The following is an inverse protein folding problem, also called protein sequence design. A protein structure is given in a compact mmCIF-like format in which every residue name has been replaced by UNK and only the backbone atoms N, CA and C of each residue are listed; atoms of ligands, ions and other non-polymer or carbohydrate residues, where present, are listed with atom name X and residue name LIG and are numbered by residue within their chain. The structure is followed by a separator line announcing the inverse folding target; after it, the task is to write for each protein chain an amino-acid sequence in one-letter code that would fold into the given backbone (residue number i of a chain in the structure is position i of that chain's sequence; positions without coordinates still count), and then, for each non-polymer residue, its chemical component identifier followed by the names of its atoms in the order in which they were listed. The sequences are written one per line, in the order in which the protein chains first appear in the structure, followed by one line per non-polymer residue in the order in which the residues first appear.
data_IF_593268683406
#
_entry.id   IF_593268683406
#
_cell.length_a   1.000
_cell.length_b   1.000
_cell.length_c   1.000
_cell.angle_alpha   90.00
_cell.angle_beta   90.00
_cell.angle_gamma   90.00
#
_symmetry.space_group_name_H-M   'P 1'
#
loop_
_entity.id
_entity.type
_entity.pdbx_description
1 polymer ?
#
# COMPACT_ATOMS: atom_id res chain seq x y z
N UNK A 1 -22.88 -90.13 -27.15
CA UNK A 1 -21.87 -90.55 -26.68
C UNK A 1 -21.32 -89.88 -27.53
N UNK A 2 -19.88 -89.76 -26.22
CA UNK A 2 -18.62 -89.43 -27.08
C UNK A 2 -17.62 -88.43 -28.36
N UNK A 3 -17.20 -87.96 -28.45
CA UNK A 3 -15.89 -87.61 -27.74
C UNK A 3 -14.87 -86.09 -27.61
N UNK A 4 -14.17 -86.04 -26.88
CA UNK A 4 -13.48 -84.29 -27.01
C UNK A 4 -12.28 -84.50 -27.59
N UNK A 5 -11.99 -83.03 -28.10
CA UNK A 5 -10.61 -83.02 -28.83
C UNK A 5 -10.48 -81.46 -28.66
N UNK A 6 -9.57 -80.52 -28.39
CA UNK A 6 -8.28 -80.70 -27.69
C UNK A 6 -7.40 -79.26 -27.44
N UNK A 7 -6.48 -79.06 -26.70
CA UNK A 7 -5.53 -78.25 -27.04
C UNK A 7 -6.09 -76.67 -26.30
N UNK A 8 -5.00 -75.98 -25.62
CA UNK A 8 -4.22 -75.83 -24.67
C UNK A 8 -4.35 -74.60 -23.54
N UNK A 9 -3.96 -74.88 -22.22
CA UNK A 9 -2.44 -74.26 -21.72
C UNK A 9 -2.18 -72.48 -21.80
N UNK A 10 -3.14 -71.44 -20.99
CA UNK A 10 -2.22 -70.49 -20.89
C UNK A 10 -1.97 -70.01 -19.58
N UNK A 11 -1.30 -70.44 -19.04
CA UNK A 11 -0.85 -70.02 -17.43
C UNK A 11 -0.58 -68.22 -17.29
N UNK A 12 -1.48 -67.76 -16.74
CA UNK A 12 -1.01 -66.62 -16.57
C UNK A 12 -0.81 -66.51 -15.24
N UNK A 13 0.63 -66.17 -14.55
CA UNK A 13 0.89 -65.72 -13.31
C UNK A 13 0.47 -64.33 -12.75
N UNK A 14 -0.59 -64.29 -12.23
CA UNK A 14 -0.47 -63.19 -11.41
C UNK A 14 -0.25 -63.05 -10.56
N UNK A 15 1.24 -62.30 -10.24
CA UNK A 15 2.17 -61.88 -8.98
C UNK A 15 1.57 -60.29 -8.54
N UNK A 16 0.27 -60.95 -7.58
CA UNK A 16 0.62 -59.54 -6.71
C UNK A 16 1.13 -58.84 -5.98
N UNK A 17 2.19 -58.17 -6.18
CA UNK A 17 3.17 -57.47 -5.12
C UNK A 17 2.62 -56.52 -4.03
N UNK A 18 2.10 -57.16 -3.08
CA UNK A 18 1.70 -56.72 -1.91
C UNK A 18 2.22 -55.68 -1.19
N UNK A 19 2.29 -53.94 -1.47
CA UNK A 19 3.59 -53.42 -0.79
C UNK A 19 2.75 -52.77 -0.17
N UNK A 20 3.19 -53.07 1.36
CA UNK A 20 3.11 -52.69 2.60
C UNK A 20 3.17 -51.05 3.30
N UNK A 21 2.08 -50.22 2.87
CA UNK A 21 2.66 -49.07 3.24
C UNK A 21 3.33 -48.34 4.69
N UNK A 22 4.35 -47.77 4.68
CA UNK A 22 5.19 -47.45 5.32
C UNK A 22 4.59 -46.61 6.43
N UNK A 23 4.92 -46.45 7.82
CA UNK A 23 4.11 -45.26 8.93
C UNK A 23 4.30 -44.35 8.49
N UNK A 24 3.59 -43.62 7.81
CA UNK A 24 3.98 -42.28 7.81
C UNK A 24 3.66 -41.09 9.01
N UNK A 25 5.17 -41.46 9.93
CA UNK A 25 5.17 -40.28 11.07
C UNK A 25 4.59 -38.66 10.25
N UNK A 26 3.80 -38.60 10.82
CA UNK A 26 2.47 -37.23 10.25
C UNK A 26 3.57 -36.08 11.22
N UNK A 27 4.51 -35.74 10.63
CA UNK A 27 5.06 -34.20 11.83
C UNK A 27 3.85 -33.37 11.83
N UNK A 28 3.53 -32.96 12.30
CA UNK A 28 2.29 -31.50 12.73
C UNK A 28 3.18 -30.63 11.79
N UNK A 29 2.52 -30.29 10.56
CA UNK A 29 2.91 -28.73 9.74
C UNK A 29 2.62 -27.95 10.91
N UNK A 30 3.38 -26.93 11.74
CA UNK A 30 2.36 -26.21 12.18
C UNK A 30 2.56 -25.08 11.05
N UNK A 31 1.56 -24.99 10.45
CA UNK A 31 0.62 -23.84 9.98
C UNK A 31 0.72 -22.35 10.84
N UNK A 32 2.17 -21.89 10.07
CA UNK A 32 2.52 -20.59 10.58
C UNK A 32 1.68 -19.91 9.95
N UNK A 33 0.45 -19.09 10.09
CA UNK A 33 -0.62 -18.26 9.59
C UNK A 33 0.67 -17.12 8.92
N UNK A 34 0.48 -17.46 7.31
CA UNK A 34 1.13 -16.31 6.61
C UNK A 34 -0.03 -14.85 7.04
N UNK A 35 1.03 -13.96 7.61
CA UNK A 35 0.34 -13.07 8.03
C UNK A 35 0.07 -12.61 6.28
N UNK A 36 -0.73 -12.81 5.79
CA UNK A 36 -0.87 -11.97 4.34
C UNK A 36 -0.58 -10.73 4.08
N UNK A 37 -0.17 -10.52 2.90
CA UNK A 37 -0.48 -9.30 2.34
C UNK A 37 -2.18 -8.28 2.76
N UNK A 38 -1.94 -7.67 2.26
CA UNK A 38 -2.95 -6.56 2.05
C UNK A 38 -4.09 -7.30 0.94
N UNK A 39 -5.32 -7.22 0.98
CA UNK A 39 -5.73 -7.49 -0.62
C UNK A 39 -5.74 -6.46 -0.99
N UNK A 40 -5.79 -5.08 -1.03
CA UNK A 40 -5.45 -4.28 -2.05
C UNK A 40 -4.21 -3.76 -1.78
N UNK A 41 -3.61 -2.99 -2.53
CA UNK A 41 -2.53 -2.15 -2.78
C UNK A 41 -2.41 -0.66 -1.82
N UNK A 42 -1.57 -0.22 -1.77
CA UNK A 42 -1.39 1.35 -1.34
C UNK A 42 -2.43 2.11 -2.14
N UNK A 43 -2.47 2.12 -3.21
CA UNK A 43 -3.09 2.83 -4.14
C UNK A 43 -4.90 2.69 -4.19
N UNK A 44 -5.13 1.92 -4.04
CA UNK A 44 -6.73 1.40 -3.19
C UNK A 44 -7.34 2.45 -2.33
N UNK A 45 -6.54 2.41 -1.27
CA UNK A 45 -6.64 3.61 0.03
C UNK A 45 -6.27 4.98 -0.36
N UNK A 46 -5.38 5.41 -0.91
CA UNK A 46 -5.39 6.14 -1.80
C UNK A 46 -6.58 7.44 -2.59
N UNK A 47 -6.87 6.39 -3.73
CA UNK A 47 -7.67 6.70 -4.64
C UNK A 47 -9.10 7.10 -3.41
N UNK A 48 -9.60 6.05 -2.83
CA UNK A 48 -10.52 6.69 -1.66
C UNK A 48 -10.73 7.70 -0.70
N UNK A 49 -9.10 7.80 -0.66
CA UNK A 49 -9.06 9.56 -0.04
C UNK A 49 -9.34 10.21 -0.77
N UNK A 50 -8.84 10.21 -2.46
CA UNK A 50 -8.94 11.32 -3.08
C UNK A 50 -10.04 11.36 -3.69
N UNK A 51 -11.21 10.44 -3.77
CA UNK A 51 -12.72 10.49 -4.10
C UNK A 51 -13.48 10.96 -2.92
N UNK A 52 -12.68 11.19 -1.54
CA UNK A 52 -13.59 11.79 -0.42
C UNK A 52 -13.18 12.90 -0.61
N UNK A 53 -11.47 13.76 -0.95
CA UNK A 53 -11.52 15.05 -0.89
C UNK A 53 -11.55 16.00 -2.37
N UNK A 54 -11.81 15.04 -3.36
CA UNK A 54 -12.72 15.59 -4.79
C UNK A 54 -14.13 15.33 -4.86
N UNK A 55 -14.51 15.34 -4.28
CA UNK A 55 -16.29 14.45 -4.55
C UNK A 55 -16.96 15.88 -5.23
N UNK A 56 -16.39 16.88 -5.03
CA UNK A 56 -16.92 18.12 -6.05
C UNK A 56 -15.85 18.73 -7.22
N UNK A 57 -16.36 18.39 -8.59
CA UNK A 57 -15.86 18.55 -9.29
C UNK A 57 -14.98 19.65 -9.55
N UNK A 58 -13.59 19.45 -10.02
CA UNK A 58 -12.86 20.68 -10.63
C UNK A 58 -13.67 21.75 -10.91
N UNK A 59 -13.50 23.28 -10.74
CA UNK A 59 -14.13 24.04 -11.36
C UNK A 59 -15.73 24.50 -10.62
N UNK A 60 -16.36 23.40 -10.13
CA UNK A 60 -17.55 23.64 -8.89
C UNK A 60 -17.22 24.70 -7.56
N UNK A 61 -16.01 24.28 -7.10
CA UNK A 61 -15.36 25.05 -6.20
C UNK A 61 -14.38 25.94 -6.85
N UNK A 62 -15.26 27.58 -6.50
CA UNK A 62 -14.09 28.51 -6.80
C UNK A 62 -12.55 28.67 -6.67
N UNK A 63 -12.58 28.16 -5.33
CA UNK A 63 -11.49 27.89 -4.66
C UNK A 63 -10.31 26.51 -5.20
N UNK A 64 -10.96 25.35 -5.92
CA UNK A 64 -10.58 24.17 -6.32
C UNK A 64 -10.15 24.84 -7.88
N UNK A 65 -10.48 26.28 -8.42
CA UNK A 65 -9.81 26.26 -9.78
C UNK A 65 -8.68 26.47 -9.67
N UNK A 66 -8.26 26.96 -8.55
CA UNK A 66 -6.36 27.36 -8.38
C UNK A 66 -5.52 26.16 -8.41
N UNK A 67 -4.26 26.12 -8.59
CA UNK A 67 -2.91 25.46 -8.15
C UNK A 67 -3.36 24.61 -6.71
N UNK A 68 -3.22 23.33 -6.66
CA UNK A 68 -3.52 22.77 -5.35
C UNK A 68 -1.62 22.43 -5.41
N UNK A 69 -1.20 23.34 -3.78
CA UNK A 69 0.40 22.95 -3.53
C UNK A 69 -0.27 21.15 -2.89
N UNK A 70 1.21 20.38 -2.94
CA UNK A 70 0.89 19.05 -2.05
C UNK A 70 1.82 18.96 -1.74
N UNK A 71 1.86 19.26 0.20
CA UNK A 71 2.92 18.77 1.11
C UNK A 71 3.52 17.46 1.40
N UNK A 72 4.05 17.36 2.38
CA UNK A 72 4.31 15.82 2.95
C UNK A 72 3.00 15.20 4.19
N UNK A 73 2.94 13.86 3.79
CA UNK A 73 1.78 13.51 5.19
C UNK A 73 3.24 13.21 6.30
N UNK A 74 2.54 14.16 7.40
CA UNK A 74 3.34 13.84 8.50
C UNK A 74 2.56 12.99 9.89
N UNK A 75 3.63 12.21 10.48
CA UNK A 75 3.02 11.49 12.03
C UNK A 75 2.19 12.71 13.20
N UNK A 76 0.58 12.74 13.01
CA UNK A 76 0.44 13.14 13.94
C UNK A 76 0.71 13.72 15.34
N UNK A 77 1.73 13.47 15.83
CA UNK A 77 2.13 13.50 17.30
C UNK A 77 3.52 14.30 16.73
N UNK A 78 4.06 13.92 16.06
CA UNK A 78 5.34 14.91 15.39
C UNK A 78 5.64 15.85 14.41
N UNK A 79 4.46 15.86 14.01
CA UNK A 79 4.57 16.79 12.47
C UNK A 79 5.26 17.19 11.86
N UNK A 80 6.05 16.06 12.08
CA UNK A 80 7.41 16.01 10.84
C UNK A 80 7.96 14.90 10.84
N UNK A 81 8.45 14.55 9.52
CA UNK A 81 9.60 13.55 9.15
C UNK A 81 11.15 13.50 9.84
N UNK A 82 11.60 14.70 10.45
CA UNK A 82 12.69 14.81 10.63
C UNK A 82 13.53 13.47 11.44
N UNK A 83 12.54 12.94 12.24
CA UNK A 83 12.95 12.11 13.62
C UNK A 83 11.77 10.40 12.72
N UNK A 84 11.55 10.72 11.93
CA UNK A 84 10.29 9.25 11.37
C UNK A 84 11.41 8.58 10.53
N UNK A 85 11.13 7.47 11.10
CA UNK A 85 11.25 5.94 10.61
C UNK A 85 11.19 5.69 9.12
N UNK A 86 12.14 4.64 8.93
CA UNK A 86 12.24 4.34 7.12
C UNK A 86 10.42 4.12 6.43
N UNK A 87 9.71 3.33 7.91
CA UNK A 87 8.97 3.08 7.18
C UNK A 87 7.25 4.18 7.41
N UNK A 88 7.71 5.20 8.19
CA UNK A 88 6.80 6.29 8.21
C UNK A 88 7.44 7.54 7.29
N UNK A 89 8.18 7.16 6.50
CA UNK A 89 9.00 8.02 5.40
C UNK A 89 8.53 7.66 4.58
N UNK A 90 8.86 6.10 3.98
CA UNK A 90 7.86 5.28 2.53
C UNK A 90 6.75 6.05 2.64
N UNK A 91 5.99 5.46 3.68
CA UNK A 91 4.34 5.55 3.75
C UNK A 91 4.00 7.28 3.55
N UNK A 92 4.93 8.12 3.93
CA UNK A 92 4.38 9.60 3.40
C UNK A 92 4.77 10.31 2.58
N UNK A 93 5.99 9.39 2.41
CA UNK A 93 6.31 9.68 0.04
C UNK A 93 5.10 9.36 -0.63
N UNK A 94 4.68 8.03 -0.39
CA UNK A 94 4.04 7.42 -1.51
C UNK A 94 2.45 7.57 -0.78
N UNK A 95 1.64 8.20 0.57
CA UNK A 95 0.78 8.82 0.06
C UNK A 95 0.52 10.44 -0.22
N UNK A 96 1.64 11.01 -0.86
CA UNK A 96 1.76 12.52 -0.92
C UNK A 96 1.68 12.23 -2.47
N UNK A 97 2.10 11.11 -3.40
CA UNK A 97 2.67 10.92 -4.49
C UNK A 97 1.62 10.46 -5.30
N UNK A 98 0.49 9.35 -4.47
CA UNK A 98 -0.08 9.15 -5.07
C UNK A 98 -1.52 10.02 -5.04
N UNK A 99 -1.53 10.76 -3.86
CA UNK A 99 -2.77 12.01 -4.03
C UNK A 99 -2.27 12.92 -5.26
N UNK A 100 -1.43 13.00 -5.58
CA UNK A 100 -0.35 13.98 -6.69
C UNK A 100 -1.26 13.76 -8.02
N UNK A 101 -0.76 11.99 -7.96
CA UNK A 101 -1.41 11.60 -9.20
C UNK A 101 -2.91 11.86 -9.18
N UNK A 102 -3.31 11.24 -8.34
CA UNK A 102 -4.65 11.75 -8.27
C UNK A 102 -5.20 12.95 -8.55
N UNK A 103 -4.63 13.85 -8.21
CA UNK A 103 -5.26 15.20 -8.12
C UNK A 103 -5.01 15.86 -9.94
N UNK A 104 -3.76 15.33 -10.49
CA UNK A 104 -3.20 15.58 -11.69
C UNK A 104 -3.81 15.06 -12.38
N UNK A 105 -4.48 13.57 -12.60
CA UNK A 105 -5.21 12.66 -13.27
C UNK A 105 -6.77 13.18 -13.22
N UNK A 106 -7.49 14.20 -12.19
CA UNK A 106 -8.61 14.36 -11.90
C UNK A 106 -8.33 16.08 -12.62
N UNK A 107 -7.66 16.83 -13.54
CA UNK A 107 -7.12 17.77 -14.12
C UNK A 107 -7.11 19.00 -13.46
N UNK A 108 -6.54 19.02 -12.14
CA UNK A 108 -6.12 19.88 -11.14
C UNK A 108 -5.03 20.26 -11.32
N UNK A 109 -4.30 21.90 -11.61
CA UNK A 109 -2.81 22.41 -11.80
C UNK A 109 -2.27 21.96 -9.95
N UNK A 110 -1.49 21.07 -10.23
CA UNK A 110 -0.65 20.95 -9.00
C UNK A 110 0.97 21.16 -8.53
N UNK A 111 1.42 21.34 -7.54
CA UNK A 111 2.82 21.98 -7.61
C UNK A 111 3.07 21.31 -6.51
N UNK A 112 3.91 20.29 -6.32
CA UNK A 112 4.81 19.74 -5.49
C UNK A 112 5.87 20.39 -4.57
N UNK A 113 5.54 21.10 -3.68
CA UNK A 113 6.33 21.81 -2.70
C UNK A 113 7.07 21.06 -2.04
N UNK A 114 7.30 19.50 -2.00
CA UNK A 114 8.49 18.90 -1.58
C UNK A 114 9.78 19.00 -2.16
N UNK A 115 9.69 19.09 -3.39
CA UNK A 115 10.58 19.44 -3.90
C UNK A 115 11.73 20.44 -4.28
N UNK A 116 10.98 21.48 -2.68
CA UNK A 116 11.40 22.93 -2.72
C UNK A 116 12.22 22.85 -1.80
N UNK A 117 13.83 22.59 -1.92
CA UNK A 117 14.94 22.59 -0.56
C UNK A 117 14.78 23.14 0.88
N UNK A 118 13.56 24.49 1.01
CA UNK A 118 13.67 25.25 2.24
C UNK A 118 12.30 25.36 2.36
N UNK A 119 11.55 24.05 2.51
CA UNK A 119 10.44 24.36 3.48
C UNK A 119 10.58 23.56 4.35
N UNK A 120 11.32 21.94 4.60
CA UNK A 120 11.60 20.78 5.69
C UNK A 120 12.51 21.44 6.77
N UNK A 121 13.50 22.53 6.09
CA UNK A 121 14.67 22.44 7.45
C UNK A 121 14.18 23.60 8.39
N UNK A 122 13.43 23.55 9.59
CA UNK A 122 13.68 23.79 10.89
C UNK A 122 12.37 22.97 11.62
N UNK A 123 13.59 23.31 13.11
CA UNK A 123 13.20 21.96 14.38
C UNK A 123 11.78 22.53 15.15
N UNK A 124 11.16 23.82 14.66
CA UNK A 124 9.72 24.00 14.87
C UNK A 124 8.89 23.70 14.04
N UNK A 125 7.75 22.73 14.07
CA UNK A 125 6.66 21.93 13.73
C UNK A 125 6.15 23.22 13.90
N UNK A 126 4.96 23.40 14.63
CA UNK A 126 3.80 24.46 14.52
C UNK A 126 4.14 25.75 13.56
N UNK A 127 5.19 26.38 13.76
CA UNK A 127 5.48 27.55 13.44
C UNK A 127 5.80 26.94 11.70
N UNK A 128 6.68 25.68 11.34
CA UNK A 128 6.60 25.24 9.84
C UNK A 128 5.37 25.22 8.95
N UNK A 129 4.49 24.41 9.62
CA UNK A 129 3.16 24.69 8.41
C UNK A 129 2.59 26.06 8.65
N UNK A 130 2.69 27.23 9.26
CA UNK A 130 2.70 28.17 9.46
C UNK A 130 3.04 29.15 8.28
N UNK A 131 4.68 28.75 8.66
CA UNK A 131 5.33 29.49 7.77
C UNK A 131 5.51 28.87 6.21
N UNK A 132 4.87 27.14 5.89
CA UNK A 132 4.85 26.81 4.71
C UNK A 132 3.67 27.92 3.82
N UNK A 133 2.55 28.18 4.47
CA UNK A 133 1.21 28.46 4.38
C UNK A 133 1.89 30.08 4.03
N UNK A 134 2.24 30.73 4.96
CA UNK A 134 2.75 32.07 4.32
C UNK A 134 3.49 32.08 3.24
N UNK A 135 4.46 31.52 2.75
CA UNK A 135 5.20 31.18 1.97
C UNK A 135 4.53 31.34 0.47
N UNK A 136 4.05 29.98 0.44
CA UNK A 136 2.89 29.29 -0.25
C UNK A 136 1.59 30.82 -0.60
N UNK A 137 1.44 31.73 0.22
CA UNK A 137 0.77 32.92 -0.26
C UNK A 137 1.49 33.51 -0.24
N UNK A 138 2.38 34.43 0.00
CA UNK A 138 3.46 35.27 -0.83
C UNK A 138 3.96 34.79 -1.90
N UNK A 139 4.53 34.05 -2.55
CA UNK A 139 4.56 33.47 -3.71
C UNK A 139 3.36 33.04 -4.87
N UNK A 140 2.32 33.09 -4.66
CA UNK A 140 1.29 33.22 -5.40
C UNK A 140 1.27 31.93 -6.14
N UNK A 141 1.50 30.95 -5.40
CA UNK A 141 1.95 29.46 -5.62
C UNK A 141 0.83 28.28 -5.96
N UNK A 142 -0.07 28.62 -5.08
CA UNK A 142 -1.09 27.80 -4.90
C UNK A 142 -2.07 28.63 -3.78
N UNK A 143 -3.68 28.05 -4.28
CA UNK A 143 -4.56 28.50 -3.23
C UNK A 143 -5.27 27.59 -2.26
N UNK A 144 -4.67 26.24 -2.65
CA UNK A 144 -5.29 25.56 -1.96
C UNK A 144 -4.12 24.42 -2.03
N UNK A 145 -4.32 24.35 -0.08
CA UNK A 145 -2.72 23.15 0.16
C UNK A 145 -3.86 21.47 0.42
N UNK A 146 -3.07 20.76 -0.13
CA UNK A 146 -3.16 19.34 -0.02
C UNK A 146 -2.16 18.61 1.27
N UNK A 147 -2.42 18.84 2.27
CA UNK A 147 -1.60 18.32 3.64
C UNK A 147 -2.40 16.83 4.28
N UNK A 148 -1.50 16.42 5.30
CA UNK A 148 -1.99 15.28 5.86
C UNK A 148 -1.11 14.77 6.96
N UNK A 149 -2.10 14.36 8.11
CA UNK A 149 -1.00 13.43 9.26
C UNK A 149 -1.41 11.95 9.24
N UNK A 150 -0.78 10.80 9.65
CA UNK A 150 -1.61 9.61 9.87
C UNK A 150 -0.53 9.20 11.59
N UNK A 151 -1.46 8.18 12.26
CA UNK A 151 -1.47 7.49 13.30
C UNK A 151 -1.18 6.29 13.53
N UNK A 152 -0.23 5.67 13.96
CA UNK A 152 0.50 4.34 13.96
C UNK A 152 -0.60 3.58 14.58
N UNK A 153 -1.38 2.41 14.45
CA UNK A 153 -2.44 1.70 14.98
C UNK A 153 -1.23 0.47 14.98
N UNK A 154 -2.13 -0.66 15.77
CA UNK A 154 -1.14 -2.01 15.81
C UNK A 154 -1.01 -2.67 14.71
N UNK A 155 -1.95 -2.68 13.51
CA UNK A 155 -1.84 -3.49 12.43
C UNK A 155 -1.65 -2.55 10.80
N UNK A 156 -1.48 -1.10 11.16
CA UNK A 156 -1.88 -0.28 9.89
C UNK A 156 -1.87 1.71 10.57
N UNK A 157 -2.19 1.83 10.01
CA UNK A 157 -2.25 3.60 10.21
C UNK A 157 -3.67 4.17 9.55
N UNK A 158 -3.75 5.13 10.55
CA UNK A 158 -5.24 5.90 10.47
C UNK A 158 -4.74 7.68 9.28
N UNK A 159 -5.04 7.67 8.42
CA UNK A 159 -4.43 8.20 7.29
C UNK A 159 -5.82 9.25 7.44
N UNK A 160 -5.09 11.23 7.40
CA UNK A 160 -6.09 11.87 7.55
C UNK A 160 -6.07 12.83 6.51
N UNK A 161 -5.87 13.13 5.57
CA UNK A 161 -6.01 13.89 4.38
C UNK A 161 -6.54 15.73 4.42
N UNK A 162 -6.21 16.81 4.06
CA UNK A 162 -7.41 17.95 3.84
C UNK A 162 -6.76 19.00 2.88
N UNK A 163 -8.05 19.18 2.26
CA UNK A 163 -7.65 20.73 1.33
C UNK A 163 -7.87 22.09 2.04
N UNK A 164 -6.83 22.52 2.15
CA UNK A 164 -7.10 24.20 3.12
C UNK A 164 -7.09 25.02 2.10
N UNK A 165 -7.89 26.41 2.08
CA UNK A 165 -7.79 27.42 1.49
C UNK A 165 -6.47 27.94 2.76
N UNK A 166 -5.68 28.22 1.48
CA UNK A 166 -4.39 29.02 2.19
C UNK A 166 -4.35 30.83 2.79
N UNK A 167 -5.19 31.32 2.11
CA UNK A 167 -5.94 33.19 2.56
C UNK A 167 -6.76 32.88 3.77
N UNK A 168 -7.67 31.92 3.76
CA UNK A 168 -8.59 32.00 5.31
C UNK A 168 -8.27 30.95 5.77
N UNK A 169 -7.16 29.99 5.93
CA UNK A 169 -7.30 28.66 6.26
C UNK A 169 -8.43 27.91 6.49
N UNK A 170 -9.31 27.94 5.47
CA UNK A 170 -10.83 27.06 6.02
C UNK A 170 -10.21 25.86 5.26
N UNK A 171 -10.91 24.76 6.07
CA UNK A 171 -10.62 23.39 5.00
C UNK A 171 -11.90 23.08 4.74
N UNK A 172 -11.60 23.26 3.25
CA UNK A 172 -12.51 23.32 2.40
C UNK A 172 -12.94 21.66 1.87
N UNK A 173 -11.83 20.48 2.30
CA UNK A 173 -12.00 19.27 2.54
C UNK A 173 -11.44 18.64 3.66
N UNK A 174 -11.83 17.07 3.48
CA UNK A 174 -11.59 16.24 4.61
C UNK A 174 -11.76 14.46 4.12
N UNK A 175 -10.69 13.87 4.29
CA UNK A 175 -10.59 12.56 3.60
C UNK A 175 -9.65 11.57 5.20
N UNK A 176 -10.72 10.80 5.66
CA UNK A 176 -9.50 9.69 6.38
C UNK A 176 -10.06 8.15 5.81
N UNK A 177 -8.72 7.77 6.08
CA UNK A 177 -8.88 5.81 6.25
C UNK A 177 -7.88 5.17 6.79
N UNK A 178 -8.37 4.21 6.94
CA UNK A 178 -7.49 3.42 7.65
C UNK A 178 -6.64 2.88 6.19
N UNK A 179 -5.13 2.14 6.76
CA UNK A 179 -4.37 1.84 5.85
C UNK A 179 -3.38 0.81 6.33
N UNK A 180 -3.46 -0.73 6.11
CA UNK A 180 -2.52 -1.51 6.56
C UNK A 180 -1.05 -1.12 6.41
N UNK A 181 -0.17 -2.12 7.02
CA UNK A 181 1.08 -1.92 7.19
C UNK A 181 1.61 -2.70 6.27
N UNK A 182 0.85 -4.04 6.10
CA UNK A 182 0.91 -4.97 4.86
C UNK A 182 1.38 -4.59 3.74
N UNK A 183 0.54 -3.01 3.43
CA UNK A 183 0.31 -2.48 1.78
C UNK A 183 1.79 -1.72 1.18
N UNK A 184 2.72 -1.57 2.41
CA UNK A 184 4.30 -0.72 1.72
C UNK A 184 5.37 -2.07 1.88
N UNK A 185 5.03 -3.30 2.43
CA UNK A 185 6.16 -4.29 2.48
C UNK A 185 5.93 -5.30 0.77
N UNK A 186 7.48 -5.22 0.07
CA UNK A 186 7.23 -5.83 -1.09
C UNK A 186 7.43 -7.80 -0.71
N UNK A 187 6.82 -8.42 -1.26
CA UNK A 187 6.99 -10.02 -0.99
C UNK A 187 8.44 -10.25 -0.90
N UNK A 188 9.32 -9.53 -1.39
CA UNK A 188 10.87 -9.56 -1.11
C UNK A 188 11.36 -9.55 0.22
N UNK A 189 10.74 -8.58 0.98
CA UNK A 189 10.94 -8.47 2.37
C UNK A 189 10.73 -9.39 3.59
N UNK A 190 9.45 -9.95 3.16
CA UNK A 190 8.99 -11.07 3.58
C UNK A 190 9.62 -12.72 3.20
N UNK A 191 10.15 -12.54 2.08
CA UNK A 191 11.16 -13.48 1.84
C UNK A 191 12.79 -13.70 3.02
N UNK A 192 12.69 -12.74 3.31
CA UNK A 192 14.62 -12.70 3.69
C UNK A 192 13.99 -12.67 5.42
N UNK A 193 12.75 -12.84 6.15
CA UNK A 193 12.55 -12.40 7.44
C UNK A 193 12.64 -13.82 8.29
N UNK A 194 13.61 -14.87 8.64
CA UNK A 194 13.93 -16.18 8.99
C UNK A 194 14.85 -16.40 7.66
N UNK A 195 15.55 -17.53 7.97
CA UNK A 195 16.92 -18.14 7.60
C UNK A 195 16.33 -19.04 5.99
N UNK A 196 15.31 -18.91 5.25
CA UNK A 196 14.74 -19.45 4.28
C UNK A 196 14.04 -18.46 3.12
N UNK A 197 14.93 -18.72 2.12
CA UNK A 197 14.75 -17.84 1.08
C UNK A 197 13.84 -18.68 0.25
N UNK A 198 12.57 -18.52 0.12
CA UNK A 198 11.75 -18.94 -0.98
C UNK A 198 11.86 -18.63 -2.16
N UNK A 199 12.66 -19.67 -3.45
CA UNK A 199 12.61 -19.85 -4.59
C UNK A 199 11.26 -20.15 -4.98
N UNK A 200 10.31 -18.94 -5.81
CA UNK A 200 9.00 -19.54 -6.10
C UNK A 200 9.96 -20.24 -7.93
N UNK A 201 10.29 -21.95 -7.59
CA UNK A 201 10.16 -22.67 -8.62
C UNK A 201 9.24 -22.59 -9.57
N UNK A 202 9.20 -21.63 -10.62
CA UNK A 202 7.39 -22.21 -11.99
C UNK A 202 7.17 -22.89 -11.65
N UNK A 203 5.88 -22.81 -11.65
CA UNK A 203 4.60 -23.41 -12.12
C UNK A 203 4.55 -24.05 -13.45
N UNK A 204 4.45 -25.49 -13.70
CA UNK A 204 4.41 -26.58 -14.49
C UNK A 204 5.13 -26.11 -15.86
N UNK A 205 5.84 -27.39 -15.87
CA UNK A 205 5.91 -28.56 -17.04
C UNK A 205 5.76 -30.04 -16.58
N UNK A 206 5.17 -30.24 -16.93
CA UNK A 206 4.96 -31.98 -16.89
C UNK A 206 5.63 -32.95 -17.54
N UNK A 207 6.56 -33.77 -17.37
CA UNK A 207 7.39 -34.76 -17.76
C UNK A 207 6.82 -35.16 -19.62
#
# INVERSE_FOLDING_TARGET
MNKCLGLPLVALLASCAHQQPEPTVSMPVRQVSAVGLSPQPLGFYTQRLAEQLFQTPAGQQPQLRHKIAISSFVPVRQLSLVNAGTEQTDLANQLAESLLTEAVQRGYEVVDIRLRAAVLLQQDHEQAFSRLLHELQQQQQARVLLSGTFVPQEDGWIVNARLIDIQSQQVLAAATDYVPDNVLWSAEKMLKRGNFLYRSDRIGERP
#
